data_IF_865044566210
#
_entry.id   IF_865044566210
#
_cell.length_a   1.000
_cell.length_b   1.000
_cell.length_c   1.000
_cell.angle_alpha   90.00
_cell.angle_beta   90.00
_cell.angle_gamma   90.00
#
_symmetry.space_group_name_H-M   'P 1'
#
loop_
_entity.id
_entity.type
_entity.pdbx_description
1 polymer ?
#
# COMPACT_ATOMS: atom_id res chain seq x y z
N UNK A 1 18.59 22.25 -9.47
CA UNK A 1 17.99 21.86 -8.33
C UNK A 1 19.16 22.43 -7.21
N UNK A 2 19.01 23.36 -6.40
CA UNK A 2 20.08 24.08 -5.22
C UNK A 2 20.45 22.85 -4.47
N UNK A 3 21.86 22.57 -3.87
CA UNK A 3 22.60 21.55 -3.47
C UNK A 3 22.59 22.18 -1.87
N UNK A 4 22.25 23.14 -1.64
CA UNK A 4 22.57 23.65 -0.44
C UNK A 4 21.40 24.21 0.57
N UNK A 5 20.05 23.61 0.43
CA UNK A 5 19.31 23.32 1.19
C UNK A 5 18.91 22.45 1.54
N UNK A 6 17.71 22.00 2.19
CA UNK A 6 17.69 20.46 2.74
C UNK A 6 16.21 20.15 1.69
N UNK A 7 16.60 18.53 1.13
CA UNK A 7 15.23 18.48 0.37
C UNK A 7 14.73 16.94 1.25
N UNK A 8 13.90 16.40 0.92
CA UNK A 8 13.19 15.58 1.49
C UNK A 8 13.56 13.97 0.42
N UNK A 9 14.20 12.44 1.03
CA UNK A 9 14.52 11.91 0.37
C UNK A 9 12.81 11.36 -0.13
N UNK A 10 11.98 11.44 0.22
CA UNK A 10 11.02 11.53 -0.56
C UNK A 10 10.72 11.76 -1.48
N UNK A 11 10.89 13.23 -1.69
CA UNK A 11 10.87 13.91 -3.02
C UNK A 11 11.96 13.80 -4.16
N UNK A 12 13.13 13.68 -3.38
CA UNK A 12 14.69 13.32 -4.42
C UNK A 12 14.90 12.21 -4.44
N UNK A 13 14.39 10.51 -4.01
CA UNK A 13 14.59 9.21 -4.27
C UNK A 13 13.78 8.31 -4.31
N UNK A 14 12.44 8.63 -4.10
CA UNK A 14 11.76 7.33 -3.60
C UNK A 14 10.17 7.39 -4.39
N UNK A 15 9.53 8.33 -4.39
CA UNK A 15 8.61 8.65 -4.82
C UNK A 15 8.54 8.85 -6.38
N UNK A 16 7.20 7.99 -7.23
CA UNK A 16 7.39 8.51 -8.43
C UNK A 16 6.91 10.17 -8.91
N UNK A 17 7.61 10.07 -10.44
CA UNK A 17 6.72 11.80 -10.52
C UNK A 17 5.27 11.76 -10.88
N UNK A 18 4.82 11.29 -10.82
CA UNK A 18 3.02 10.82 -10.93
C UNK A 18 2.61 11.71 -9.95
N UNK A 19 3.40 10.89 -8.59
CA UNK A 19 3.09 11.27 -7.16
C UNK A 19 3.45 12.85 -6.68
N UNK A 20 4.74 12.87 -7.16
CA UNK A 20 5.07 14.48 -6.78
C UNK A 20 4.42 14.87 -7.62
N UNK A 21 3.53 15.00 -9.03
CA UNK A 21 3.09 15.93 -9.84
C UNK A 21 1.96 16.21 -9.16
N UNK A 22 1.20 15.31 -8.76
CA UNK A 22 0.13 15.58 -7.73
C UNK A 22 -0.16 16.05 -6.72
N UNK A 23 0.44 16.03 -5.89
CA UNK A 23 1.05 16.86 -5.05
C UNK A 23 1.82 18.18 -4.90
N UNK A 24 2.28 18.77 -6.29
CA UNK A 24 2.83 19.78 -6.58
C UNK A 24 2.22 21.10 -6.68
N UNK A 25 2.71 21.92 -6.15
CA UNK A 25 1.83 23.69 -6.19
C UNK A 25 1.08 23.95 -7.84
N UNK A 26 1.30 23.12 -8.62
CA UNK A 26 1.03 23.61 -9.75
C UNK A 26 0.01 22.59 -10.18
N UNK A 27 -0.82 21.34 -9.53
CA UNK A 27 -1.38 20.52 -10.24
C UNK A 27 -2.47 21.20 -8.84
N UNK A 28 -2.15 21.42 -7.52
CA UNK A 28 -2.98 22.16 -6.29
C UNK A 28 -3.51 23.23 -6.61
N UNK A 29 -2.97 24.34 -7.25
CA UNK A 29 -3.92 25.69 -8.01
C UNK A 29 -3.83 25.60 -8.97
N UNK A 30 -4.04 24.68 -10.56
CA UNK A 30 -4.74 24.28 -10.93
C UNK A 30 -5.85 23.73 -10.80
N UNK A 31 -6.06 23.11 -9.94
CA UNK A 31 -7.30 22.59 -9.35
C UNK A 31 -8.29 23.44 -8.51
N UNK A 32 -7.72 24.26 -7.79
CA UNK A 32 -8.40 25.46 -7.08
C UNK A 32 -9.14 26.52 -8.54
N UNK A 33 -8.37 26.71 -9.62
CA UNK A 33 -8.72 26.97 -10.96
C UNK A 33 -10.16 26.67 -11.44
N UNK A 34 -9.63 24.67 -11.26
CA UNK A 34 -10.93 23.89 -12.34
C UNK A 34 -12.26 23.74 -11.00
N UNK A 35 -11.87 24.35 -9.44
CA UNK A 35 -13.08 24.73 -8.91
C UNK A 35 -14.13 25.77 -9.00
N UNK A 36 -13.14 27.25 -9.24
CA UNK A 36 -13.48 28.15 -9.37
C UNK A 36 -14.43 28.04 -10.87
N UNK A 37 -13.96 27.93 -11.98
CA UNK A 37 -14.39 27.38 -13.06
C UNK A 37 -15.86 26.74 -12.97
N UNK A 38 -15.46 25.51 -12.34
CA UNK A 38 -16.52 24.79 -12.09
C UNK A 38 -17.97 25.56 -11.21
N UNK A 39 -17.54 26.08 -10.44
CA UNK A 39 -18.07 27.25 -9.49
C UNK A 39 -19.45 28.22 -10.32
N UNK A 40 -18.47 29.37 -11.20
CA UNK A 40 -18.97 30.26 -12.01
C UNK A 40 -19.91 29.66 -13.35
N UNK A 41 -19.74 28.44 -13.72
CA UNK A 41 -20.74 27.93 -14.54
C UNK A 41 -21.80 27.17 -13.92
N UNK A 42 -21.89 26.67 -12.64
CA UNK A 42 -22.75 26.04 -12.35
C UNK A 42 -23.70 27.32 -11.91
N UNK A 43 -23.57 28.69 -11.31
CA UNK A 43 -23.86 29.92 -10.82
C UNK A 43 -24.66 30.33 -12.16
N UNK A 44 -23.86 30.45 -12.98
CA UNK A 44 -24.21 30.65 -14.52
C UNK A 44 -25.36 30.19 -15.45
N UNK A 45 -25.41 28.51 -14.88
CA UNK A 45 -26.48 27.42 -15.84
C UNK A 45 -27.98 27.70 -14.94
N UNK A 46 -27.66 27.80 -13.94
CA UNK A 46 -28.35 28.68 -12.41
C UNK A 46 -29.42 29.63 -12.65
N UNK A 47 -28.82 30.51 -13.20
CA UNK A 47 -29.08 31.62 -13.51
C UNK A 47 -28.99 33.33 -13.09
N UNK A 48 -27.67 33.02 -11.96
CA UNK A 48 -26.84 34.12 -11.92
C UNK A 48 -26.32 35.12 -12.92
N UNK A 49 -26.29 36.20 -12.47
CA UNK A 49 -26.03 37.30 -13.50
C UNK A 49 -24.35 37.24 -14.04
N UNK A 50 -24.20 35.85 -14.23
CA UNK A 50 -22.41 35.37 -14.60
C UNK A 50 -22.70 35.18 -16.09
N UNK A 51 -21.96 35.29 -17.18
CA UNK A 51 -21.79 35.48 -18.52
C UNK A 51 -20.98 34.43 -18.94
N UNK A 52 -21.42 33.46 -19.73
CA UNK A 52 -20.71 33.03 -20.45
C UNK A 52 -19.12 33.55 -21.27
N UNK A 53 -19.37 34.66 -21.25
CA UNK A 53 -17.92 35.02 -21.72
C UNK A 53 -17.11 34.79 -20.36
N UNK A 54 -17.45 35.52 -19.43
CA UNK A 54 -16.67 35.49 -18.06
C UNK A 54 -15.95 34.13 -17.52
N UNK A 55 -16.96 32.97 -17.55
CA UNK A 55 -16.72 31.12 -17.84
C UNK A 55 -15.84 30.69 -18.85
N UNK A 56 -15.58 31.42 -19.84
CA UNK A 56 -14.41 31.14 -21.20
C UNK A 56 -13.65 31.68 -20.93
N UNK A 57 -13.45 32.88 -20.42
CA UNK A 57 -11.85 33.36 -19.93
C UNK A 57 -11.32 32.30 -18.39
N UNK A 58 -12.19 32.50 -17.72
CA UNK A 58 -12.13 31.41 -16.70
C UNK A 58 -11.25 29.84 -16.67
N UNK A 59 -12.18 29.43 -17.79
CA UNK A 59 -11.34 28.19 -18.39
C UNK A 59 -10.21 27.79 -19.13
N UNK A 60 -10.27 29.73 -19.93
CA UNK A 60 -9.16 29.22 -20.73
C UNK A 60 -7.47 29.65 -20.44
N UNK A 61 -7.84 30.10 -18.40
CA UNK A 61 -6.76 30.47 -17.78
C UNK A 61 -6.57 29.87 -16.59
N UNK A 62 -6.61 28.08 -16.81
CA UNK A 62 -6.54 27.28 -15.74
C UNK A 62 -5.26 27.04 -15.09
N UNK A 63 -4.04 27.43 -16.59
CA UNK A 63 -3.00 26.74 -16.41
C UNK A 63 -1.51 27.68 -16.64
N UNK A 64 -2.14 28.53 -16.89
CA UNK A 64 -1.19 29.72 -16.67
C UNK A 64 -1.09 31.03 -15.33
N UNK A 65 -0.60 30.16 -14.08
CA UNK A 65 -0.63 30.58 -13.28
C UNK A 65 0.77 31.54 -12.67
N UNK A 66 0.74 32.71 -12.77
CA UNK A 66 1.26 33.86 -12.29
C UNK A 66 2.08 33.51 -11.04
N UNK A 67 2.90 32.71 -10.56
CA UNK A 67 3.56 32.73 -9.16
C UNK A 67 3.97 33.90 -8.12
N UNK A 68 4.78 34.67 -9.23
CA UNK A 68 5.07 35.95 -8.68
C UNK A 68 4.11 36.98 -7.91
N UNK A 69 3.31 37.11 -9.16
CA UNK A 69 1.72 37.88 -8.66
C UNK A 69 1.17 37.38 -6.77
N UNK A 70 1.33 35.86 -7.16
CA UNK A 70 0.49 35.64 -5.94
C UNK A 70 1.21 35.36 -4.99
N UNK A 71 2.45 35.10 -5.11
CA UNK A 71 3.34 34.76 -3.64
C UNK A 71 3.56 36.74 -3.16
N UNK A 72 3.78 37.56 -4.18
CA UNK A 72 3.59 39.08 -3.71
C UNK A 72 2.21 39.26 -3.38
N UNK A 73 1.54 39.06 -3.59
CA UNK A 73 0.24 39.76 -3.08
C UNK A 73 -0.19 39.04 -1.60
N UNK A 74 0.11 37.52 -1.59
CA UNK A 74 -0.10 36.78 -0.21
C UNK A 74 1.06 37.26 0.62
N UNK A 75 2.26 38.00 0.62
CA UNK A 75 2.99 38.72 1.59
C UNK A 75 2.38 40.06 1.99
N UNK A 76 1.37 40.59 1.11
CA UNK A 76 0.70 42.08 1.04
C UNK A 76 -0.70 41.70 2.42
N UNK A 77 -1.03 40.47 2.20
CA UNK A 77 -2.55 40.46 2.57
C UNK A 77 -2.73 38.67 3.61
N UNK A 78 -1.79 38.10 3.69
CA UNK A 78 -1.39 36.94 4.55
C UNK A 78 -2.29 35.93 4.59
N UNK A 79 -2.96 35.89 3.28
CA UNK A 79 -3.79 34.82 2.33
C UNK A 79 -3.83 34.28 0.88
N UNK A 80 -3.47 32.99 1.49
CA UNK A 80 -3.28 32.01 -0.08
C UNK A 80 -4.04 32.07 -0.89
N UNK A 81 -5.45 31.98 -0.24
CA UNK A 81 -6.55 31.90 -1.29
C UNK A 81 -6.82 33.03 -2.23
N UNK A 82 -6.95 33.96 -1.02
CA UNK A 82 -7.27 35.18 -1.99
C UNK A 82 -6.25 36.40 -2.55
N UNK A 83 -5.34 35.71 -2.63
CA UNK A 83 -3.91 36.18 -3.29
C UNK A 83 -3.79 34.95 -4.52
N UNK A 84 -4.45 33.66 -4.68
CA UNK A 84 -4.89 33.12 -5.85
C UNK A 84 -5.64 33.71 -6.87
N UNK A 85 -6.63 34.25 -5.84
CA UNK A 85 -8.27 34.86 -6.77
C UNK A 85 -7.69 36.11 -6.95
N UNK A 86 -7.03 36.89 -6.87
CA UNK A 86 -6.54 38.41 -7.20
C UNK A 86 -5.45 37.91 -8.57
N UNK A 87 -4.79 36.84 -8.73
CA UNK A 87 -3.76 36.68 -9.42
C UNK A 87 -4.48 35.92 -10.71
N UNK A 88 -5.50 35.12 -10.33
CA UNK A 88 -6.62 34.62 -11.42
C UNK A 88 -7.42 35.89 -11.83
N UNK A 89 -7.87 37.02 -11.20
CA UNK A 89 -8.50 37.73 -11.51
C UNK A 89 -7.61 38.91 -12.83
N UNK A 90 -6.47 38.90 -12.61
CA UNK A 90 -4.79 39.54 -13.64
C UNK A 90 -5.08 38.55 -14.71
N UNK A 91 -5.46 37.45 -14.70
CA UNK A 91 -5.41 36.74 -15.56
C UNK A 91 -6.39 36.62 -16.84
N UNK A 92 -8.15 36.88 -15.83
CA UNK A 92 -9.05 36.56 -16.52
C UNK A 92 -10.05 37.99 -16.11
N UNK A 93 -9.72 39.25 -16.56
CA UNK A 93 -9.94 40.90 -16.03
C UNK A 93 -11.35 40.50 -15.89
N UNK A 94 -12.52 40.63 -16.98
CA UNK A 94 -13.94 40.20 -17.35
C UNK A 94 -14.29 39.59 -16.23
N UNK A 95 -14.06 38.49 -15.29
CA UNK A 95 -14.27 37.68 -14.67
C UNK A 95 -14.14 38.07 -13.40
N UNK A 96 -12.71 39.31 -13.38
CA UNK A 96 -12.41 39.01 -11.85
C UNK A 96 -13.54 39.09 -10.51
N UNK A 97 -14.40 40.00 -10.81
CA UNK A 97 -15.73 40.16 -9.75
C UNK A 97 -16.26 39.10 -9.24
N UNK A 98 -16.46 38.07 -10.23
CA UNK A 98 -16.95 37.06 -9.63
C UNK A 98 -16.26 35.19 -9.73
N UNK A 99 -14.80 35.59 -9.54
CA UNK A 99 -14.28 34.51 -8.65
C UNK A 99 -14.06 34.30 -7.77
N UNK A 100 -14.83 33.25 -7.01
CA UNK A 100 -14.80 32.59 -5.52
C UNK A 100 -16.54 33.37 -4.87
N UNK A 101 -17.30 33.86 -6.08
CA UNK A 101 -18.53 34.45 -5.48
C UNK A 101 -19.12 33.17 -4.36
N UNK A 102 -19.77 33.71 -3.43
CA UNK A 102 -20.18 33.08 -2.27
C UNK A 102 -19.48 32.26 -1.50
N UNK A 103 -18.59 31.30 -2.07
CA UNK A 103 -17.47 31.02 -1.96
C UNK A 103 -16.59 31.61 -0.21
N UNK A 104 -16.03 30.08 0.47
CA UNK A 104 -15.37 30.95 1.37
C UNK A 104 -13.96 29.58 1.23
N UNK A 105 -12.64 29.79 1.80
CA UNK A 105 -11.18 29.48 1.37
C UNK A 105 -11.49 28.07 1.28
N UNK A 106 -12.32 27.25 2.43
CA UNK A 106 -12.42 26.01 2.55
C UNK A 106 -13.40 25.37 0.72
N UNK A 107 -13.69 26.23 0.08
CA UNK A 107 -14.38 25.93 -0.90
C UNK A 107 -13.32 25.27 -1.75
N UNK A 108 -12.10 25.81 -2.13
CA UNK A 108 -11.15 25.48 -3.31
C UNK A 108 -10.00 24.31 -2.43
N UNK A 109 -9.60 24.95 -1.14
CA UNK A 109 -8.83 23.86 -0.20
C UNK A 109 -9.05 22.55 -0.20
N UNK A 110 -10.21 22.08 0.57
CA UNK A 110 -10.85 20.97 0.94
C UNK A 110 -11.19 20.10 0.17
N UNK A 111 -12.18 20.97 -1.15
CA UNK A 111 -12.59 20.48 -2.35
C UNK A 111 -11.39 19.60 -3.20
N UNK A 112 -10.66 20.48 -3.12
CA UNK A 112 -9.04 19.94 -4.43
C UNK A 112 -8.63 18.82 -3.59
N UNK A 113 -8.50 18.75 -1.86
CA UNK A 113 -7.57 18.22 -1.25
C UNK A 113 -8.20 16.58 -1.76
N UNK A 114 -9.63 16.32 -1.42
CA UNK A 114 -10.61 15.55 -1.74
C UNK A 114 -10.30 14.84 -3.38
N UNK A 115 -10.11 15.77 -3.93
CA UNK A 115 -9.72 15.24 -5.52
C UNK A 115 -8.34 14.77 -5.65
N UNK A 116 -7.46 15.19 -5.08
CA UNK A 116 -5.99 14.76 -5.17
C UNK A 116 -5.94 13.66 -4.03
N UNK A 117 -6.02 13.35 -3.25
CA UNK A 117 -6.69 12.03 -2.13
C UNK A 117 -6.95 10.81 -2.77
N UNK A 118 -8.24 11.04 -3.60
CA UNK A 118 -9.17 10.15 -4.24
C UNK A 118 -8.39 9.81 -5.30
N UNK A 119 -7.77 10.45 -6.44
CA UNK A 119 -7.03 10.21 -7.69
C UNK A 119 -5.19 9.87 -6.77
N UNK A 120 -5.07 10.14 -5.82
CA UNK A 120 -4.04 9.29 -5.56
C UNK A 120 -4.21 8.06 -5.48
N UNK A 121 -4.99 7.68 -4.49
CA UNK A 121 -5.71 6.35 -3.76
C UNK A 121 -5.76 5.30 -5.33
N UNK A 122 -6.33 5.75 -5.87
CA UNK A 122 -6.38 5.57 -7.46
C UNK A 122 -5.26 4.78 -8.12
N UNK A 123 -4.09 5.36 -8.05
CA UNK A 123 -3.06 5.41 -8.64
C UNK A 123 -2.34 3.88 -7.49
N UNK A 124 -2.61 4.19 -6.19
CA UNK A 124 -1.69 2.91 -5.58
C UNK A 124 -2.60 2.22 -5.61
N UNK A 125 -3.85 2.23 -5.57
CA UNK A 125 -4.93 0.72 -6.06
C UNK A 125 -4.20 0.24 -7.17
N UNK A 126 -3.58 0.68 -8.18
CA UNK A 126 -3.23 0.12 -9.64
C UNK A 126 -1.55 -0.42 -9.24
N UNK A 127 -0.79 0.32 -8.34
CA UNK A 127 0.32 0.00 -8.20
C UNK A 127 -0.02 -1.64 -7.07
N UNK A 128 -0.64 -1.61 -6.49
CA UNK A 128 -0.77 -2.68 -5.66
C UNK A 128 -1.73 -4.13 -6.00
N UNK A 129 -2.19 -3.81 -7.27
CA UNK A 129 -2.78 -4.65 -8.31
C UNK A 129 -1.67 -5.86 -8.55
N UNK A 130 -0.83 -4.57 -9.62
CA UNK A 130 0.57 -5.05 -10.01
C UNK A 130 1.47 -6.15 -8.74
N UNK A 131 1.79 -5.48 -7.84
CA UNK A 131 2.20 -6.37 -6.91
C UNK A 131 1.40 -7.60 -6.58
N UNK A 132 0.70 -7.69 -6.68
CA UNK A 132 -0.76 -9.12 -6.69
C UNK A 132 -0.51 -9.50 -7.99
N UNK A 133 -0.26 -8.89 -8.89
CA UNK A 133 -0.38 -9.92 -10.08
C UNK A 133 1.08 -10.36 -10.17
N UNK A 134 2.43 -10.02 -9.35
CA UNK A 134 4.19 -10.46 -9.55
C UNK A 134 3.94 -11.67 -8.78
N UNK A 135 2.91 -11.49 -7.25
CA UNK A 135 3.11 -12.66 -6.23
C UNK A 135 2.12 -13.75 -6.82
N UNK A 136 1.26 -13.17 -7.51
CA UNK A 136 0.14 -14.39 -7.81
C UNK A 136 1.03 -15.54 -9.33
N UNK A 137 1.35 -15.11 -9.97
CA UNK A 137 2.38 -15.38 -10.72
C UNK A 137 3.63 -16.20 -10.15
N UNK A 138 4.31 -15.55 -9.12
CA UNK A 138 5.25 -16.50 -8.34
C UNK A 138 4.38 -17.48 -7.72
N UNK A 139 3.54 -17.12 -6.83
CA UNK A 139 2.87 -18.38 -6.22
C UNK A 139 2.85 -19.53 -7.15
N UNK A 140 1.76 -19.16 -8.46
CA UNK A 140 1.35 -20.26 -9.13
C UNK A 140 2.51 -21.08 -10.14
N UNK A 141 3.47 -20.61 -9.87
CA UNK A 141 4.81 -21.39 -10.22
C UNK A 141 5.58 -21.98 -9.21
N UNK A 142 5.48 -21.66 -8.04
CA UNK A 142 6.02 -22.50 -7.16
C UNK A 142 5.00 -23.35 -6.31
N UNK A 143 3.77 -23.75 -6.82
CA UNK A 143 2.39 -24.07 -5.94
C UNK A 143 2.59 -25.39 -5.18
N UNK A 144 3.15 -26.38 -6.24
CA UNK A 144 3.94 -27.91 -5.48
C UNK A 144 5.39 -27.88 -5.19
N UNK A 145 6.24 -26.50 -4.96
CA UNK A 145 7.49 -26.62 -4.90
C UNK A 145 7.94 -26.94 -3.33
N UNK A 146 8.03 -27.63 -2.36
CA UNK A 146 8.25 -28.50 -1.14
C UNK A 146 9.47 -27.29 -0.54
N UNK A 147 9.28 -26.65 0.50
CA UNK A 147 9.98 -26.58 1.81
C UNK A 147 9.79 -26.08 3.13
N UNK A 148 10.56 -25.82 3.79
CA UNK A 148 10.62 -25.95 5.42
C UNK A 148 9.69 -25.04 5.63
N UNK A 149 8.49 -25.35 6.58
CA UNK A 149 7.74 -24.60 7.34
C UNK A 149 8.26 -24.10 8.53
N UNK A 150 8.15 -22.97 8.89
CA UNK A 150 8.66 -22.42 10.31
C UNK A 150 7.38 -22.01 11.36
N UNK A 151 7.77 -22.49 12.80
CA UNK A 151 6.83 -21.69 13.25
C UNK A 151 7.54 -21.27 14.51
N UNK A 152 7.41 -20.52 15.43
CA UNK A 152 8.43 -19.79 16.07
C UNK A 152 9.79 -19.61 15.90
N UNK A 153 10.05 -19.26 14.56
CA UNK A 153 10.97 -19.36 13.42
C UNK A 153 12.16 -20.85 14.00
N UNK A 154 11.33 -21.82 14.41
CA UNK A 154 11.74 -23.29 14.30
C UNK A 154 11.41 -24.31 12.78
N UNK A 155 12.17 -25.07 12.50
CA UNK A 155 11.81 -25.71 11.67
C UNK A 155 10.05 -26.91 12.30
N UNK A 156 9.32 -26.46 11.34
CA UNK A 156 7.89 -26.64 11.27
C UNK A 156 7.70 -28.41 10.21
N UNK A 157 6.54 -28.29 9.77
CA UNK A 157 6.06 -29.15 8.60
C UNK A 157 6.14 -28.42 7.44
N UNK A 158 6.54 -29.44 6.43
CA UNK A 158 6.75 -28.97 5.10
C UNK A 158 5.41 -28.09 4.87
N UNK A 159 5.57 -26.92 3.94
CA UNK A 159 4.64 -26.18 2.82
C UNK A 159 5.25 -25.72 1.42
N UNK A 160 4.56 -25.25 0.70
CA UNK A 160 5.09 -24.91 -0.04
C UNK A 160 5.44 -23.61 -0.44
N UNK A 161 6.60 -23.07 -1.25
CA UNK A 161 7.14 -21.61 -1.61
C UNK A 161 5.74 -21.15 -2.25
N UNK A 162 5.04 -21.15 -3.31
CA UNK A 162 3.94 -20.59 -3.65
C UNK A 162 2.63 -20.39 -2.30
N UNK A 163 2.00 -21.82 -1.74
CA UNK A 163 1.46 -21.29 -0.38
C UNK A 163 2.29 -19.96 0.49
N UNK A 164 3.56 -19.70 0.85
CA UNK A 164 4.52 -18.89 1.90
C UNK A 164 3.77 -17.89 0.90
N UNK A 165 3.94 -17.44 -0.70
CA UNK A 165 3.92 -16.24 -1.31
C UNK A 165 2.01 -16.15 -1.30
N UNK A 166 1.04 -16.79 -0.95
CA UNK A 166 0.19 -16.27 -0.78
C UNK A 166 -0.43 -15.76 0.23
N UNK A 167 0.58 -16.43 1.14
CA UNK A 167 -0.06 -15.83 2.54
C UNK A 167 0.51 -14.04 2.51
N UNK A 168 1.66 -13.49 2.12
CA UNK A 168 1.75 -12.53 1.32
C UNK A 168 0.70 -11.85 0.91
N UNK A 169 0.24 -12.22 -0.09
CA UNK A 169 -0.91 -11.78 -1.36
C UNK A 169 -2.64 -11.93 -0.46
N UNK A 170 -2.38 -12.67 0.29
CA UNK A 170 -4.04 -12.57 1.40
C UNK A 170 -3.76 -11.08 1.72
N UNK A 171 -3.14 -10.97 3.01
CA UNK A 171 -2.65 -9.33 3.50
C UNK A 171 -3.17 -8.30 2.65
N UNK A 172 -2.38 -8.50 1.23
CA UNK A 172 -2.96 -7.43 0.19
C UNK A 172 -4.13 -7.35 -0.48
N UNK A 173 -4.99 -8.14 -0.47
CA UNK A 173 -6.00 -8.78 -1.19
C UNK A 173 -7.09 -8.11 0.01
N UNK A 174 -6.58 -8.18 1.44
CA UNK A 174 -7.29 -7.33 2.63
C UNK A 174 -7.44 -6.09 2.74
N UNK A 175 -5.80 -5.70 1.99
CA UNK A 175 -5.64 -3.53 1.88
C UNK A 175 -6.60 -3.25 0.68
N UNK A 176 -6.49 -4.24 -0.54
CA UNK A 176 -7.21 -3.90 -1.71
C UNK A 176 -8.74 -3.73 -1.61
N UNK A 177 -9.19 -4.04 -0.06
CA UNK A 177 -10.82 -4.41 0.13
C UNK A 177 -10.86 -3.19 0.99
N UNK A 178 -10.05 -2.94 1.56
CA UNK A 178 -10.13 -1.56 2.44
C UNK A 178 -9.66 -0.47 1.31
N UNK A 179 -8.90 -0.66 0.52
CA UNK A 179 -8.99 0.59 -0.35
C UNK A 179 -9.68 1.33 -1.06
N UNK A 180 -10.49 -0.22 -1.36
CA UNK A 180 -11.84 -0.26 -2.36
C UNK A 180 -12.87 0.69 -1.95
N UNK A 181 -12.94 -0.15 -0.54
CA UNK A 181 -14.34 0.61 0.53
C UNK A 181 -14.11 2.15 0.93
N UNK A 182 -12.67 2.53 0.76
CA UNK A 182 -12.27 4.20 1.43
C UNK A 182 -12.75 4.77 0.03
N UNK A 183 -11.96 4.52 -1.32
CA UNK A 183 -12.17 5.47 -2.78
C UNK A 183 -13.85 5.42 -2.64
N UNK A 184 -14.68 4.43 -2.25
CA UNK A 184 -15.95 4.56 -2.35
C UNK A 184 -16.47 5.05 -1.19
N UNK A 185 -16.17 4.91 -0.10
CA UNK A 185 -16.77 6.05 0.48
C UNK A 185 -16.74 7.79 0.84
N UNK A 186 -15.70 7.71 -0.22
CA UNK A 186 -15.30 9.80 -0.38
C UNK A 186 -16.22 10.24 -1.03
N UNK A 187 -16.73 11.35 -0.36
CA UNK A 187 -17.66 12.65 -0.46
C UNK A 187 -16.78 14.15 -0.99
N UNK A 188 -17.64 14.55 -1.68
CA UNK A 188 -17.06 16.08 -1.80
C UNK A 188 -17.57 17.12 -0.85
N UNK A 189 -16.93 17.43 -0.73
CA UNK A 189 -17.83 19.35 0.76
C UNK A 189 -18.47 19.45 -0.17
N UNK A 190 -18.63 20.28 -1.55
CA UNK A 190 -19.37 21.27 -2.40
C UNK A 190 -19.20 22.64 -1.28
N UNK A 191 -19.97 23.18 -1.85
CA UNK A 191 -20.51 24.50 -1.20
C UNK A 191 -20.84 24.99 -0.39
N UNK A 192 -20.04 24.94 0.93
CA UNK A 192 -20.32 25.39 2.41
C UNK A 192 -20.87 26.23 3.10
N UNK A 193 -19.68 27.17 2.82
CA UNK A 193 -19.38 28.49 3.43
C UNK A 193 -19.00 28.41 4.71
N UNK A 194 -18.90 29.16 5.74
CA UNK A 194 -18.51 29.34 6.70
C UNK A 194 -18.61 28.88 8.01
N UNK A 195 -19.81 28.46 7.90
CA UNK A 195 -20.17 27.32 9.08
C UNK A 195 -20.95 26.41 8.35
N UNK A 196 -20.59 25.29 7.55
CA UNK A 196 -21.19 24.52 6.62
C UNK A 196 -22.81 24.49 6.75
N UNK A 197 -24.04 26.11 6.87
CA UNK A 197 -25.14 26.70 6.73
C UNK A 197 -25.27 26.74 4.94
N UNK A 198 -24.30 27.08 4.04
CA UNK A 198 -24.82 27.60 2.84
C UNK A 198 -25.56 29.01 2.86
N UNK A 199 -25.54 29.21 3.52
CA UNK A 199 -26.87 30.85 3.68
C UNK A 199 -26.38 32.02 2.19
N UNK A 200 -24.72 32.39 2.43
CA UNK A 200 -24.52 32.83 1.22
C UNK A 200 -24.74 32.41 0.04
N UNK A 201 -24.86 30.94 -0.55
CA UNK A 201 -25.51 30.57 -1.80
C UNK A 201 -26.89 30.66 -1.62
N UNK A 202 -27.59 30.31 -0.19
CA UNK A 202 -28.92 30.30 -0.71
C UNK A 202 -29.04 31.79 -0.97
N UNK A 203 -28.92 32.95 -0.37
CA UNK A 203 -29.37 34.31 -0.04
C UNK A 203 -28.53 34.52 -1.76
N UNK A 204 -27.89 34.32 -2.46
CA UNK A 204 -27.69 34.41 -3.68
C UNK A 204 -29.22 34.01 -4.86
N UNK A 205 -29.08 32.60 -4.12
CA UNK A 205 -30.39 32.29 -4.99
C UNK A 205 -31.79 32.52 -4.33
N UNK A 206 -31.68 33.83 -3.49
CA UNK A 206 -33.35 34.15 -3.25
C UNK A 206 -33.92 33.33 -2.58
N UNK A 207 -33.34 32.42 -1.51
CA UNK A 207 -34.01 31.63 -0.69
C UNK A 207 -34.19 30.18 -1.58
N UNK A 208 -33.67 29.96 -2.93
CA UNK A 208 -33.61 28.76 -2.83
C UNK A 208 -32.85 27.60 -3.15
N UNK A 209 -33.06 26.87 -2.00
CA UNK A 209 -31.86 25.93 -1.46
C UNK A 209 -32.40 24.60 -2.46
N UNK A 210 -33.22 24.49 -3.35
CA UNK A 210 -32.87 23.52 -4.55
C UNK A 210 -32.00 23.59 -5.20
N UNK A 211 -31.74 25.26 -5.81
CA UNK A 211 -30.54 25.65 -6.50
C UNK A 211 -29.20 25.23 -5.97
N UNK A 212 -29.14 25.58 -4.61
CA UNK A 212 -28.13 25.39 -4.20
C UNK A 212 -27.86 23.86 -3.92
N UNK A 213 -28.53 23.06 -4.10
CA UNK A 213 -28.42 21.11 -4.19
C UNK A 213 -28.13 21.02 -5.19
N UNK A 214 -28.44 21.65 -6.64
CA UNK A 214 -28.33 21.31 -7.65
C UNK A 214 -26.90 21.93 -8.16
N UNK A 215 -26.32 23.12 -7.97
CA UNK A 215 -25.15 23.39 -7.85
C UNK A 215 -24.15 23.11 -7.56
N UNK A 216 -24.11 22.10 -6.35
CA UNK A 216 -23.40 21.13 -5.16
C UNK A 216 -23.64 20.02 -6.28
N UNK A 217 -24.72 19.40 -6.56
CA UNK A 217 -24.87 18.13 -7.79
C UNK A 217 -23.76 18.52 -8.91
N UNK A 218 -23.78 18.89 -9.42
CA UNK A 218 -23.17 19.66 -10.92
C UNK A 218 -21.43 19.64 -10.36
N UNK A 219 -21.04 20.35 -9.40
CA UNK A 219 -19.65 20.56 -9.71
C UNK A 219 -19.11 19.40 -8.61
N UNK A 220 -19.92 18.45 -8.07
CA UNK A 220 -19.29 17.21 -7.47
C UNK A 220 -19.34 16.30 -8.40
N UNK A 221 -20.09 16.33 -9.66
CA UNK A 221 -20.39 15.31 -11.01
C UNK A 221 -19.01 15.57 -11.79
N UNK A 222 -18.53 16.91 -12.03
CA UNK A 222 -17.30 17.59 -12.72
C UNK A 222 -16.57 16.87 -12.58
N UNK A 223 -16.15 16.89 -10.72
CA UNK A 223 -14.82 16.12 -10.04
C UNK A 223 -14.79 14.54 -9.88
N UNK A 224 -16.12 13.91 -10.41
CA UNK A 224 -16.32 12.75 -10.05
C UNK A 224 -16.50 11.85 -8.84
N UNK A 225 -17.31 12.61 -8.24
CA UNK A 225 -17.90 12.69 -6.89
C UNK A 225 -19.55 12.33 -6.79
N UNK A 226 -20.06 11.01 -6.71
CA UNK A 226 -21.39 10.75 -6.67
C UNK A 226 -22.25 11.71 -5.44
N UNK A 227 -22.05 11.99 -4.98
CA UNK A 227 -22.05 12.58 -3.84
C UNK A 227 -21.35 13.73 -3.24
N UNK A 228 -22.36 15.01 -2.25
CA UNK A 228 -21.94 15.49 -1.27
C UNK A 228 -21.57 14.93 0.33
N UNK A 229 -20.97 15.45 1.13
CA UNK A 229 -21.37 15.36 2.39
C UNK A 229 -22.88 15.94 2.57
N UNK A 230 -23.78 15.28 3.27
CA UNK A 230 -24.91 15.99 3.65
C UNK A 230 -25.19 16.84 4.69
N UNK A 231 -24.08 16.94 6.15
CA UNK A 231 -23.82 17.76 6.56
C UNK A 231 -22.42 17.80 6.70
N UNK A 232 -21.42 19.19 7.18
CA UNK A 232 -20.07 19.26 7.19
C UNK A 232 -20.37 21.09 8.09
N UNK A 233 -19.47 21.26 8.76
CA UNK A 233 -19.19 22.27 9.44
C UNK A 233 -18.14 22.88 7.75
N UNK A 234 -17.47 24.40 8.17
CA UNK A 234 -16.60 24.82 7.12
C UNK A 234 -15.88 23.54 6.37
N UNK A 235 -15.44 22.84 7.06
CA UNK A 235 -14.54 21.64 6.41
C UNK A 235 -15.72 20.53 6.11
N UNK A 236 -14.92 19.54 4.89
CA UNK A 236 -15.09 18.00 5.36
C UNK A 236 -14.36 17.84 6.66
N UNK A 237 -15.41 16.41 7.38
CA UNK A 237 -14.77 15.71 8.22
C UNK A 237 -13.10 15.36 8.63
N UNK A 238 -12.50 15.71 8.94
CA UNK A 238 -11.12 15.41 8.83
C UNK A 238 -11.17 14.11 9.10
N UNK A 239 -12.08 12.89 10.05
CA UNK A 239 -12.02 11.60 10.05
C UNK A 239 -12.15 10.50 8.86
N UNK A 240 -12.23 11.59 7.72
CA UNK A 240 -11.70 11.45 6.17
C UNK A 240 -10.12 10.95 6.02
N UNK A 241 -9.73 11.57 6.61
CA UNK A 241 -7.90 12.12 6.50
C UNK A 241 -7.64 11.03 7.42
N UNK A 242 -8.62 10.73 8.42
CA UNK A 242 -7.73 9.53 9.38
C UNK A 242 -8.35 8.19 8.40
N UNK A 243 -8.94 7.65 7.85
CA UNK A 243 -9.40 6.56 7.38
C UNK A 243 -8.48 6.50 6.18
N UNK A 244 -8.10 7.46 5.04
CA UNK A 244 -7.04 7.38 4.17
C UNK A 244 -5.82 7.19 4.73
N UNK A 245 -4.98 7.65 5.48
CA UNK A 245 -3.56 7.40 6.37
C UNK A 245 -3.73 6.18 6.97
N UNK A 246 -5.11 5.42 7.32
CA UNK A 246 -5.25 4.44 7.69
C UNK A 246 -4.55 2.93 6.83
N UNK A 247 -5.57 3.62 5.75
CA UNK A 247 -5.64 2.27 4.73
C UNK A 247 -4.11 2.27 4.40
N UNK A 248 -3.39 3.67 4.13
CA UNK A 248 -2.10 3.60 3.43
C UNK A 248 -1.20 2.95 4.36
N UNK A 249 -1.11 2.98 5.76
CA UNK A 249 -0.60 2.25 6.64
C UNK A 249 -0.89 0.96 6.65
N UNK A 250 -2.25 0.44 6.52
CA UNK A 250 -2.25 -1.04 6.54
C UNK A 250 -1.57 -1.68 5.21
N UNK A 251 -1.75 -0.60 3.81
CA UNK A 251 -0.89 -1.49 2.66
C UNK A 251 0.95 -1.74 3.54
N UNK A 252 1.59 -0.62 4.00
CA UNK A 252 2.51 -0.39 4.54
C UNK A 252 3.04 -1.79 5.95
N UNK A 253 2.19 -2.27 6.11
CA UNK A 253 2.21 -3.21 7.59
C UNK A 253 2.48 -4.74 6.63
N UNK A 254 1.53 -4.86 5.27
CA UNK A 254 1.42 -5.87 4.60
C UNK A 254 2.87 -6.31 3.74
N UNK A 255 3.31 -5.07 3.40
CA UNK A 255 4.45 -4.79 2.57
C UNK A 255 5.62 -5.11 3.72
N UNK A 256 5.45 -4.72 4.44
CA UNK A 256 7.01 -4.53 6.22
C UNK A 256 6.86 -6.55 5.75
N UNK A 257 5.66 -7.07 6.34
CA UNK A 257 5.78 -8.31 6.60
C UNK A 257 6.52 -9.15 5.52
N UNK A 258 5.75 -8.97 4.51
CA UNK A 258 6.61 -9.81 3.00
C UNK A 258 8.00 -9.45 3.02
N UNK A 259 8.84 -8.16 3.51
CA UNK A 259 9.56 -7.66 3.03
C UNK A 259 10.74 -8.29 3.97
N UNK A 260 9.80 -8.66 5.15
CA UNK A 260 11.34 -9.01 6.61
C UNK A 260 10.78 -10.57 6.15
N UNK A 261 10.03 -11.66 5.89
CA UNK A 261 9.97 -12.79 5.44
C UNK A 261 11.30 -13.31 4.26
N UNK A 262 11.11 -11.71 3.59
CA UNK A 262 12.59 -12.28 2.20
C UNK A 262 13.64 -12.25 2.92
N UNK A 263 13.78 -11.35 3.87
CA UNK A 263 14.79 -10.94 4.36
C UNK A 263 15.59 -12.47 5.11
N UNK A 264 14.65 -12.73 5.79
CA UNK A 264 14.89 -13.82 6.75
C UNK A 264 15.23 -14.97 5.41
N UNK A 265 14.72 -15.45 4.59
CA UNK A 265 14.55 -16.26 3.35
C UNK A 265 16.46 -15.90 2.44
N UNK A 266 16.43 -14.69 2.12
CA UNK A 266 17.91 -14.24 1.70
C UNK A 266 18.64 -14.85 2.67
N UNK A 267 18.94 -14.71 4.06
CA UNK A 267 19.88 -14.97 4.76
C UNK A 267 19.88 -16.36 5.03
N UNK A 268 19.19 -17.47 5.01
CA UNK A 268 19.26 -18.57 4.54
C UNK A 268 19.41 -19.07 2.73
N UNK A 269 19.77 -18.22 2.45
CA UNK A 269 19.91 -18.37 0.77
C UNK A 269 18.85 -19.14 0.16
N UNK A 270 17.52 -19.01 0.67
CA UNK A 270 16.35 -20.00 0.09
C UNK A 270 15.44 -18.85 -1.32
N UNK A 271 15.50 -17.60 -0.83
CA UNK A 271 14.45 -16.93 -2.05
C UNK A 271 16.00 -15.68 -1.73
N UNK A 272 16.01 -15.17 -2.96
CA UNK A 272 16.44 -13.91 -2.71
C UNK A 272 15.57 -12.96 -3.50
N UNK A 273 15.99 -11.31 -3.44
CA UNK A 273 15.82 -10.18 -4.32
C UNK A 273 16.25 -10.00 -5.24
N UNK A 274 15.42 -9.50 -6.65
CA UNK A 274 16.89 -9.32 -7.63
C UNK A 274 17.66 -8.55 -7.33
N UNK A 275 18.87 -8.70 -8.15
CA UNK A 275 20.65 -8.74 -7.97
C UNK A 275 20.65 -7.76 -8.77
N UNK A 276 20.95 -6.67 -9.61
CA UNK A 276 21.27 -6.01 -10.71
C UNK A 276 22.80 -6.76 -11.43
N UNK A 277 22.82 -6.92 -12.26
CA UNK A 277 24.38 -6.97 -13.02
C UNK A 277 25.45 -6.16 -12.51
N UNK A 278 25.27 -4.92 -12.15
CA UNK A 278 26.60 -3.69 -12.10
C UNK A 278 26.24 -3.07 -10.69
N UNK A 279 25.15 -3.75 -10.01
CA UNK A 279 24.26 -3.99 -8.38
C UNK A 279 25.99 -3.83 -7.52
N UNK A 280 26.42 -2.78 -6.57
CA UNK A 280 27.76 -3.47 -5.83
C UNK A 280 26.64 -3.70 -4.34
N UNK A 281 26.53 -4.65 -4.08
CA UNK A 281 26.35 -5.19 -2.72
C UNK A 281 26.90 -4.71 -2.01
N UNK A 282 28.16 -3.91 -1.46
CA UNK A 282 28.93 -4.32 -0.38
C UNK A 282 30.35 -3.32 -0.85
N UNK A 283 30.75 -2.19 -0.09
CA UNK A 283 31.67 -2.11 -0.59
C UNK A 283 33.01 -2.69 0.13
N UNK A 284 33.06 -3.40 0.83
CA UNK A 284 34.51 -3.99 1.42
C UNK A 284 34.20 -5.64 0.64
N UNK A 285 33.20 -6.11 0.77
CA UNK A 285 32.84 -7.67 0.68
C UNK A 285 32.02 -7.90 -0.93
N UNK A 286 32.75 -7.93 -2.05
CA UNK A 286 32.10 -7.69 -3.12
C UNK A 286 31.21 -9.18 -3.74
N UNK A 287 30.91 -9.76 -3.16
CA UNK A 287 30.17 -11.38 -3.27
C UNK A 287 28.81 -10.85 -2.79
N UNK A 288 28.83 -10.37 -1.33
CA UNK A 288 27.62 -9.94 -0.57
C UNK A 288 26.41 -9.17 -1.18
N UNK A 289 25.70 -10.34 -1.57
CA UNK A 289 23.93 -9.52 -1.80
C UNK A 289 23.43 -9.22 -0.51
N UNK A 290 22.90 -7.69 -0.48
CA UNK A 290 22.13 -7.63 0.91
C UNK A 290 20.77 -7.19 0.09
N UNK A 291 19.66 -7.97 1.03
CA UNK A 291 18.47 -7.57 0.59
C UNK A 291 18.31 -5.71 0.36
N UNK A 292 18.77 -4.63 -0.41
CA UNK A 292 18.53 -3.49 0.51
C UNK A 292 16.88 -3.48 -0.28
N UNK A 293 16.55 -3.61 -1.10
CA UNK A 293 15.13 -2.83 -1.74
C UNK A 293 14.04 -3.97 -0.40
N UNK A 294 14.09 -4.56 0.01
CA UNK A 294 13.03 -5.45 1.32
C UNK A 294 13.42 -4.61 2.73
N UNK A 295 15.13 -3.77 2.99
CA UNK A 295 15.58 -3.18 3.87
C UNK A 295 14.77 -1.70 4.07
N UNK A 296 14.64 -1.13 2.61
CA UNK A 296 14.16 0.06 2.30
C UNK A 296 12.74 -0.05 2.82
N UNK A 297 11.52 -1.28 1.84
CA UNK A 297 10.30 -1.31 2.08
C UNK A 297 10.25 -1.42 3.85
N UNK A 298 11.23 -2.12 4.41
CA UNK A 298 10.78 -1.89 6.47
C UNK A 298 10.92 -0.75 6.88
N UNK A 299 11.84 0.02 6.13
CA UNK A 299 12.33 1.35 6.99
C UNK A 299 10.83 2.47 6.41
N UNK A 300 10.86 2.70 5.09
CA UNK A 300 9.69 3.40 4.68
C UNK A 300 8.52 2.96 5.04
N UNK A 301 7.58 2.03 5.54
CA UNK A 301 6.95 1.44 6.02
C UNK A 301 6.47 1.74 7.74
N UNK A 302 7.71 1.81 8.12
CA UNK A 302 7.85 1.90 9.63
C UNK A 302 7.33 3.69 9.90
N UNK A 303 8.28 4.43 8.69
CA UNK A 303 7.67 5.79 8.60
C UNK A 303 6.15 6.46 8.44
N UNK A 304 5.40 5.37 7.23
CA UNK A 304 4.03 4.93 6.95
C UNK A 304 3.54 5.00 8.14
N UNK A 305 3.53 4.57 8.55
CA UNK A 305 2.86 3.96 9.65
C UNK A 305 2.94 4.59 11.26
N UNK A 306 4.14 5.67 11.76
CA UNK A 306 4.10 6.61 12.27
C UNK A 306 3.44 7.48 11.87
N UNK A 307 3.95 8.00 10.65
CA UNK A 307 3.13 9.16 10.56
C UNK A 307 1.02 9.10 10.29
N UNK A 308 0.82 8.05 9.72
CA UNK A 308 -0.71 7.79 10.05
C UNK A 308 -1.35 8.24 11.64
N UNK A 309 -0.33 8.43 12.13
CA UNK A 309 -0.85 8.95 13.66
C UNK A 309 -1.14 9.95 13.95
N UNK A 310 -0.96 10.69 12.87
CA UNK A 310 -1.18 12.47 12.54
C UNK A 310 -2.64 12.62 12.31
N UNK A 311 -3.39 11.85 11.62
CA UNK A 311 -4.83 12.27 11.26
C UNK A 311 -5.37 11.86 12.19
N UNK A 312 -5.63 10.64 13.23
CA UNK A 312 -6.84 10.64 13.89
C UNK A 312 -6.48 11.80 14.91
N UNK A 313 -5.11 12.09 15.62
CA UNK A 313 -5.26 13.58 16.18
C UNK A 313 -5.98 14.25 15.66
N UNK A 314 -6.16 15.06 14.39
CA UNK A 314 -6.08 15.91 13.60
C UNK A 314 -7.65 16.08 14.14
N UNK A 315 -8.08 14.92 13.43
CA UNK A 315 -9.72 14.47 13.47
C UNK A 315 -10.17 14.72 14.82
N UNK A 316 -9.62 14.23 15.75
CA UNK A 316 -9.80 14.58 17.44
C UNK A 316 -10.24 16.05 17.87
N UNK A 317 -9.02 17.02 17.05
CA UNK A 317 -9.09 18.31 18.08
C UNK A 317 -10.54 18.63 17.19
N UNK A 318 -10.87 18.70 16.27
CA UNK A 318 -11.75 19.91 15.23
C UNK A 318 -12.89 20.26 16.59
N UNK A 319 -12.88 21.65 16.79
CA UNK A 319 -13.43 22.48 17.83
C UNK A 319 -14.49 22.41 17.25
N UNK A 320 -15.69 22.53 17.65
CA UNK A 320 -17.05 23.22 17.04
C UNK A 320 -17.12 22.82 15.68
N UNK A 321 -16.92 24.05 15.00
CA UNK A 321 -17.60 23.79 13.45
C UNK A 321 -16.26 24.12 12.51
N UNK A 322 -15.06 24.55 12.91
CA UNK A 322 -13.30 24.26 12.45
C UNK A 322 -12.48 24.90 13.52
N UNK A 323 -11.22 24.47 13.49
CA UNK A 323 -9.97 25.09 13.84
C UNK A 323 -9.05 25.38 12.88
N UNK A 324 -7.99 25.98 13.11
CA UNK A 324 -6.91 25.78 11.96
C UNK A 324 -6.12 25.10 12.18
N UNK A 325 -5.78 24.61 13.22
CA UNK A 325 -4.40 23.87 13.82
C UNK A 325 -4.20 22.61 12.96
N UNK A 326 -5.39 22.19 12.26
CA UNK A 326 -5.26 20.97 11.10
C UNK A 326 -4.28 21.33 10.32
N UNK A 327 -4.71 22.51 9.67
CA UNK A 327 -3.57 22.87 8.42
C UNK A 327 -1.93 22.45 8.35
N UNK A 328 -1.91 23.31 9.07
CA UNK A 328 -0.65 22.65 8.67
C UNK A 328 -0.04 21.39 9.07
N UNK A 329 0.09 20.53 9.93
CA UNK A 329 -0.02 18.80 9.64
C UNK A 329 -0.42 17.89 8.82
N UNK A 330 -1.86 18.60 8.44
CA UNK A 330 -2.29 18.05 6.97
C UNK A 330 -1.13 17.90 5.89
N UNK A 331 -1.16 19.33 5.66
CA UNK A 331 -0.01 19.87 4.61
C UNK A 331 1.37 19.06 4.52
N UNK A 332 1.64 18.40 5.69
CA UNK A 332 2.89 17.33 5.75
C UNK A 332 2.33 15.92 5.40
N UNK A 333 1.58 15.24 6.13
CA UNK A 333 1.35 14.45 6.71
C UNK A 333 0.35 13.93 5.23
N UNK A 334 -0.68 14.27 4.85
CA UNK A 334 -1.07 13.54 4.15
C UNK A 334 -0.44 13.46 2.69
N UNK A 335 0.51 14.45 2.32
CA UNK A 335 1.20 13.90 1.11
C UNK A 335 2.42 13.59 1.51
N UNK A 336 3.29 13.15 2.62
CA UNK A 336 4.25 12.43 2.80
C UNK A 336 3.50 10.99 2.70
N UNK A 337 2.68 10.77 3.29
CA UNK A 337 2.07 9.46 3.51
C UNK A 337 1.49 8.71 2.14
N UNK A 338 1.03 9.57 1.05
CA UNK A 338 1.14 8.97 -0.32
C UNK A 338 2.69 8.89 -0.45
N UNK A 339 3.44 9.89 -0.82
CA UNK A 339 4.23 9.75 -1.23
C UNK A 339 5.79 8.53 -0.69
N UNK A 340 5.17 8.14 0.46
CA UNK A 340 5.47 7.03 1.44
C UNK A 340 5.13 5.79 0.60
N UNK A 341 3.55 5.83 0.38
CA UNK A 341 3.09 4.12 0.54
C UNK A 341 3.51 4.04 -1.43
N UNK A 342 3.79 5.52 -1.99
CA UNK A 342 3.60 5.20 -3.17
C UNK A 342 5.77 4.09 -3.61
N UNK A 343 6.12 5.06 -2.94
CA UNK A 343 7.67 4.40 -3.07
C UNK A 343 7.43 3.10 -2.40
N UNK A 344 6.75 2.37 -1.33
CA UNK A 344 6.45 1.23 -0.63
C UNK A 344 6.28 0.15 -1.63
N UNK A 345 4.86 0.50 -2.58
CA UNK A 345 4.44 -0.70 -3.07
C UNK A 345 5.38 -0.29 -4.62
N UNK A 346 6.24 0.92 -5.11
CA UNK A 346 6.92 0.37 -6.07
C UNK A 346 8.39 -0.30 -6.08
N UNK A 347 8.89 -0.31 -4.60
CA UNK A 347 9.52 -1.17 -3.99
C UNK A 347 9.05 -2.52 -4.11
N UNK A 348 8.33 -2.52 -3.60
CA UNK A 348 7.44 -4.31 -3.80
C UNK A 348 7.09 -5.01 -5.01
N UNK A 349 6.68 -4.08 -5.56
CA UNK A 349 7.03 -4.14 -7.71
C UNK A 349 8.38 -4.91 -7.88
N UNK A 350 9.16 -4.02 -7.54
CA UNK A 350 10.66 -4.46 -7.73
C UNK A 350 11.13 -5.66 -7.34
N UNK A 351 10.52 -5.79 -6.46
CA UNK A 351 11.06 -7.45 -5.38
C UNK A 351 10.30 -8.43 -5.96
N UNK A 352 9.15 -8.16 -6.11
CA UNK A 352 8.22 -9.29 -6.57
C UNK A 352 8.40 -9.75 -7.24
N UNK A 353 8.51 -8.47 -8.76
CA UNK A 353 8.46 -8.98 -10.15
C UNK A 353 10.17 -9.69 -10.60
N UNK A 354 10.76 -9.96 -9.85
CA UNK A 354 12.22 -10.84 -9.68
C UNK A 354 12.72 -11.67 -8.24
N UNK A 355 12.16 -12.35 -7.56
CA UNK A 355 12.28 -12.93 -6.56
C UNK A 355 12.83 -13.84 -7.30
N UNK A 356 13.70 -14.52 -7.06
CA UNK A 356 14.57 -15.90 -7.25
C UNK A 356 14.65 -16.71 -5.81
N UNK A 357 14.90 -18.21 -7.10
CA UNK A 357 14.59 -19.09 -5.45
C UNK A 357 15.52 -20.33 -6.02
N UNK A 358 16.52 -20.68 -4.56
CA UNK A 358 17.86 -20.99 -5.10
C UNK A 358 17.03 -22.67 -4.44
N UNK A 359 16.54 -23.27 -5.20
CA UNK A 359 15.46 -24.49 -5.59
C UNK A 359 16.11 -25.69 -4.54
N UNK A 360 17.75 -25.56 -5.41
CA UNK A 360 18.69 -26.72 -4.31
C UNK A 360 19.08 -26.48 -2.92
N UNK A 361 18.96 -25.41 -2.56
CA UNK A 361 18.96 -24.57 -1.10
C UNK A 361 18.34 -25.34 -0.46
N UNK A 362 16.77 -25.09 -0.92
CA UNK A 362 15.25 -25.22 -0.21
C UNK A 362 15.24 -26.69 -0.22
N UNK A 363 15.41 -27.14 -1.23
CA UNK A 363 15.73 -28.94 -1.37
C UNK A 363 16.90 -29.69 0.11
N UNK A 364 17.70 -28.87 0.18
CA UNK A 364 18.72 -29.40 0.90
C UNK A 364 18.39 -28.73 2.37
N UNK A 365 17.66 -27.37 2.52
CA UNK A 365 17.35 -27.11 4.04
C UNK A 365 16.13 -28.22 4.56
N UNK A 366 15.17 -28.62 3.51
CA UNK A 366 13.85 -29.37 4.16
C UNK A 366 14.60 -31.12 4.13
N UNK A 367 15.26 -31.14 3.39
CA UNK A 367 15.85 -32.54 3.79
C UNK A 367 16.86 -33.07 4.97
N UNK A 368 17.03 -31.87 5.50
CA UNK A 368 17.79 -32.06 6.82
C UNK A 368 17.26 -32.19 7.65
N UNK A 369 15.81 -31.52 8.12
CA UNK A 369 14.71 -31.92 9.10
C UNK A 369 13.62 -32.72 8.75
N UNK A 370 13.46 -33.27 7.33
CA UNK A 370 12.52 -34.36 6.96
C UNK A 370 13.02 -35.73 7.51
N UNK A 371 13.47 -36.23 8.24
CA UNK A 371 13.42 -37.53 9.39
C UNK A 371 12.84 -37.47 10.55
N UNK A 372 13.16 -36.04 10.78
CA UNK A 372 12.20 -35.60 12.14
C UNK A 372 10.61 -35.22 11.94
N UNK A 373 9.81 -34.73 10.58
CA UNK A 373 9.54 -34.65 10.25
C UNK A 373 8.49 -35.54 9.88
N UNK A 374 8.68 -36.63 9.25
CA UNK A 374 8.35 -37.93 9.09
C UNK A 374 8.04 -39.02 9.58
N UNK A 375 8.78 -38.51 11.14
CA UNK A 375 8.74 -39.59 12.40
C UNK A 375 6.81 -40.06 12.64
N UNK A 376 5.69 -39.49 12.12
CA UNK A 376 4.74 -39.71 12.63
C UNK A 376 4.02 -40.96 11.44
N UNK A 377 4.59 -40.30 10.59
CA UNK A 377 4.46 -41.50 9.58
C UNK A 377 5.31 -42.79 9.75
N UNK A 378 6.36 -42.50 9.97
CA UNK A 378 7.20 -43.71 10.48
C UNK A 378 6.19 -44.70 11.45
N UNK A 379 6.23 -44.06 12.64
CA UNK A 379 5.48 -44.51 14.00
C UNK A 379 4.13 -45.37 13.58
N UNK A 380 3.45 -44.40 12.38
CA UNK A 380 2.14 -45.16 11.91
C UNK A 380 2.08 -46.60 11.13
N UNK A 381 3.22 -46.66 10.06
CA UNK A 381 3.68 -47.93 9.61
C UNK A 381 4.15 -48.78 10.55
N UNK A 382 5.01 -48.54 11.42
CA UNK A 382 5.88 -49.32 12.44
C UNK A 382 4.16 -49.88 13.38
N UNK A 383 3.49 -49.40 13.43
CA UNK A 383 2.19 -49.52 13.96
C UNK A 383 1.52 -50.79 13.47
N UNK A 384 0.88 -50.66 11.91
CA UNK A 384 0.55 -51.06 11.21
C UNK A 384 1.44 -52.50 10.83
N UNK A 385 2.19 -52.67 11.49
CA UNK A 385 3.71 -53.92 11.56
C UNK A 385 3.27 -54.73 13.05
N UNK A 386 2.62 -54.46 13.55
CA UNK A 386 2.07 -55.04 15.06
C UNK A 386 3.07 -54.16 16.05
N UNK A 387 3.44 -52.99 15.55
CA UNK A 387 4.30 -52.28 17.43
C UNK A 387 3.25 -51.62 18.07
N UNK A 388 3.54 -51.27 19.34
CA UNK A 388 2.69 -50.28 20.48
C UNK A 388 2.91 -49.46 20.27
N UNK A 389 1.94 -48.78 19.72
CA UNK A 389 2.00 -46.72 19.65
C UNK A 389 2.62 -45.98 20.28
N UNK A 390 2.74 -45.99 21.77
CA UNK A 390 2.99 -45.45 22.97
C UNK A 390 4.61 -46.07 23.28
N UNK A 391 5.07 -47.11 23.02
CA UNK A 391 6.59 -47.71 22.75
C UNK A 391 6.89 -47.09 21.81
N UNK A 392 6.58 -46.92 20.32
CA UNK A 392 7.05 -46.53 19.30
C UNK A 392 7.12 -44.78 19.76
N UNK A 393 6.06 -44.23 20.26
CA UNK A 393 6.26 -42.70 20.37
C UNK A 393 7.53 -42.54 21.43
N UNK A 394 7.75 -43.15 22.81
CA UNK A 394 8.99 -43.03 23.18
C UNK A 394 10.08 -42.81 22.66
N UNK A 395 10.69 -44.34 21.77
CA UNK A 395 12.00 -44.88 20.78
C UNK A 395 11.66 -43.66 20.19
N UNK A 396 10.84 -43.00 19.16
CA UNK A 396 11.22 -41.75 18.51
C UNK A 396 12.01 -40.56 19.00
N UNK A 397 10.79 -40.26 20.56
CA UNK A 397 11.10 -39.03 21.27
C UNK A 397 12.99 -39.48 21.62
N UNK A 398 13.55 -40.57 22.44
CA UNK A 398 14.57 -40.51 22.58
C UNK A 398 15.61 -41.04 21.41
N UNK A 399 15.66 -41.33 20.17
CA UNK A 399 16.19 -41.65 18.95
C UNK A 399 16.79 -39.99 18.48
N UNK A 400 15.34 -39.31 18.50
CA UNK A 400 15.05 -38.01 18.08
C UNK A 400 16.02 -36.79 18.74
N UNK A 401 15.92 -36.92 20.16
CA UNK A 401 17.04 -36.42 21.15
C UNK A 401 18.66 -36.79 20.63
N UNK A 402 18.74 -37.72 20.38
CA UNK A 402 20.26 -38.45 20.35
C UNK A 402 20.57 -37.85 19.11
N UNK A 403 20.00 -38.05 17.73
CA UNK A 403 20.18 -37.22 16.82
C UNK A 403 20.40 -35.40 16.43
N UNK A 404 18.99 -35.14 17.17
CA UNK A 404 19.78 -33.62 17.57
C UNK A 404 20.97 -33.56 17.96
N UNK A 405 21.08 -33.96 19.10
CA UNK A 405 22.44 -33.83 20.15
C UNK A 405 23.71 -33.69 19.37
N UNK A 406 23.93 -34.72 18.33
CA UNK A 406 24.55 -34.60 17.38
C UNK A 406 24.42 -34.07 15.98
N UNK A 407 23.56 -33.33 15.40
CA UNK A 407 23.46 -32.09 14.89
C UNK A 407 24.06 -31.18 15.19
N UNK A 408 23.53 -30.74 16.75
CA UNK A 408 24.83 -29.45 17.66
C UNK A 408 25.69 -29.72 17.30
N UNK A 409 26.52 -30.77 17.44
CA UNK A 409 28.21 -31.14 17.25
C UNK A 409 28.42 -30.97 16.14
N UNK A 410 27.71 -30.35 14.93
CA UNK A 410 27.91 -30.44 13.25
C UNK A 410 27.96 -31.45 12.88
N UNK A 411 27.68 -32.93 13.10
CA UNK A 411 27.27 -33.85 12.57
C UNK A 411 25.95 -34.13 11.50
N UNK A 412 26.34 -34.94 10.51
CA UNK A 412 25.09 -35.27 10.01
C UNK A 412 23.86 -36.11 10.89
N UNK A 413 22.48 -35.60 10.46
CA UNK A 413 21.36 -36.11 11.23
C UNK A 413 21.55 -37.90 10.72
N UNK A 414 21.28 -38.58 12.09
CA UNK A 414 21.33 -39.82 11.46
C UNK A 414 20.31 -40.38 12.39
N UNK A 415 19.20 -39.75 12.75
CA UNK A 415 17.48 -40.17 12.88
C UNK A 415 17.26 -41.73 12.17
N UNK A 416 17.43 -41.83 10.69
CA UNK A 416 16.60 -42.66 9.72
C UNK A 416 17.85 -44.35 10.61
N UNK A 417 19.27 -43.62 10.67
CA UNK A 417 19.95 -45.07 10.84
C UNK A 417 19.66 -45.56 12.00
N UNK A 418 19.08 -44.47 12.64
CA UNK A 418 19.21 -45.36 14.20
C UNK A 418 17.79 -46.05 14.74
N UNK A 419 16.77 -45.51 13.89
CA UNK A 419 15.00 -46.25 13.71
C UNK A 419 15.39 -47.53 12.69
N UNK A 420 16.04 -47.26 11.49
CA UNK A 420 16.69 -49.10 11.24
C UNK A 420 17.11 -49.92 11.94
N UNK A 421 17.99 -49.69 12.78
CA UNK A 421 18.87 -50.01 13.63
C UNK A 421 17.74 -50.35 15.07
N UNK A 422 16.75 -50.04 15.41
CA UNK A 422 16.12 -50.53 16.18
C UNK A 422 14.64 -51.19 16.00
N UNK A 423 15.01 -53.01 16.53
CA UNK A 423 13.73 -53.78 16.19
C UNK A 423 12.33 -53.23 16.09
N UNK A 424 12.10 -52.75 17.19
CA UNK A 424 10.59 -52.26 17.63
C UNK A 424 10.28 -51.75 16.30
N UNK A 425 10.48 -51.30 15.24
CA UNK A 425 9.78 -50.61 13.65
C UNK A 425 10.09 -51.13 13.08
N UNK A 426 10.60 -52.66 12.96
CA UNK A 426 10.73 -53.41 11.95
C UNK A 426 10.61 -53.15 10.57
N UNK A 427 11.46 -52.05 10.34
CA UNK A 427 12.03 -51.40 8.87
C UNK A 427 13.17 -51.12 8.47
N UNK A 428 13.36 -51.35 6.90
CA UNK A 428 14.90 -51.47 6.39
C UNK A 428 14.86 -49.89 6.49
N UNK A 429 16.26 -49.77 6.27
CA UNK A 429 16.88 -48.34 5.97
C UNK A 429 16.50 -47.81 4.25
N UNK A 430 15.99 -49.00 3.36
CA UNK A 430 15.71 -48.41 1.93
C UNK A 430 14.07 -48.45 2.12
N UNK A 431 13.17 -48.97 3.29
CA UNK A 431 11.88 -48.85 3.84
C UNK A 431 11.57 -47.26 4.15
N UNK A 432 12.58 -46.78 4.95
CA UNK A 432 12.10 -45.18 5.71
C UNK A 432 13.00 -44.37 4.54
N UNK A 433 13.76 -44.70 3.92
CA UNK A 433 14.57 -43.87 2.19
C UNK A 433 13.12 -43.79 1.74
N UNK A 434 12.20 -44.75 1.34
CA UNK A 434 11.14 -44.30 0.50
C UNK A 434 10.25 -43.57 1.09
N UNK A 435 9.83 -43.10 2.49
CA UNK A 435 8.81 -42.15 2.87
C UNK A 435 9.50 -40.72 2.92
N UNK A 436 10.80 -40.93 2.82
CA UNK A 436 11.76 -39.28 2.66
C UNK A 436 11.32 -38.28 1.37
N UNK A 437 10.19 -38.89 0.76
CA UNK A 437 9.47 -37.68 -0.48
C UNK A 437 8.66 -36.47 0.42
N UNK A 438 9.55 -35.24 -0.10
CA UNK A 438 8.90 -34.06 0.63
C UNK A 438 7.13 -34.06 0.36
N UNK A 439 7.11 -34.33 -1.36
CA UNK A 439 5.29 -34.02 -1.52
C UNK A 439 4.63 -34.97 -0.92
N UNK A 440 5.16 -35.97 -0.40
CA UNK A 440 3.77 -36.60 1.20
C UNK A 440 3.84 -35.82 2.27
N UNK A 441 4.30 -34.44 2.56
CA UNK A 441 4.39 -33.93 3.62
C UNK A 441 3.77 -32.33 3.34
N UNK A 442 3.55 -32.33 2.04
CA UNK A 442 2.86 -30.87 1.59
C UNK A 442 1.18 -30.81 1.73
N UNK A 443 0.66 -31.70 2.06
CA UNK A 443 -0.48 -31.48 2.39
C UNK A 443 -1.46 -31.11 1.40
N UNK A 444 -2.38 -30.59 1.15
CA UNK A 444 -3.47 -29.48 0.41
C UNK A 444 -2.70 -28.36 -0.03
N UNK A 445 -1.27 -27.77 -0.10
CA UNK A 445 -0.82 -26.89 -0.28
C UNK A 445 -1.29 -26.60 -2.04
N UNK A 446 -0.78 -27.20 -2.56
CA UNK A 446 -0.97 -26.46 -3.81
C UNK A 446 -2.53 -26.65 -4.31
N UNK A 447 -3.90 -27.62 -3.81
CA UNK A 447 -4.98 -27.31 -3.75
C UNK A 447 -5.49 -25.45 -3.25
N UNK A 448 -4.73 -25.46 -2.20
CA UNK A 448 -4.89 -24.14 -1.58
C UNK A 448 -4.41 -23.07 -2.22
N UNK A 449 -3.17 -23.02 -2.80
CA UNK A 449 -2.61 -22.16 -4.34
C UNK A 449 -3.67 -21.55 -4.93
N UNK A 450 -3.53 -22.64 -6.12
CA UNK A 450 -4.53 -22.19 -7.13
C UNK A 450 -6.06 -22.00 -6.82
N UNK A 451 -6.62 -22.51 -5.77
CA UNK A 451 -8.22 -22.29 -5.52
C UNK A 451 -7.90 -20.16 -4.90
N UNK A 452 -6.89 -20.13 -4.11
CA UNK A 452 -6.77 -18.61 -3.65
C UNK A 452 -6.79 -17.73 -5.13
N UNK A 453 -5.19 -18.25 -5.81
CA UNK A 453 -5.49 -17.62 -7.12
C UNK A 453 -6.43 -17.81 -8.06
N UNK A 454 -7.40 -18.50 -8.17
CA UNK A 454 -8.77 -18.44 -8.99
C UNK A 454 -9.77 -17.61 -8.44
N UNK A 455 -9.74 -17.37 -6.58
CA UNK A 455 -10.70 -16.34 -5.96
C UNK A 455 -10.25 -14.84 -6.50
N UNK A 456 -8.99 -14.48 -6.63
CA UNK A 456 -7.99 -13.20 -7.11
C UNK A 456 -8.00 -13.15 -8.43
N UNK A 457 -8.22 -14.07 -9.09
CA UNK A 457 -8.38 -13.74 -10.44
C UNK A 457 -9.63 -12.71 -11.25
N UNK A 458 -10.42 -12.59 -10.85
CA UNK A 458 -11.53 -11.19 -11.53
C UNK A 458 -10.89 -10.14 -11.19
N UNK A 459 -10.31 -10.13 -9.65
CA UNK A 459 -9.71 -8.64 -9.33
C UNK A 459 -8.45 -8.03 -9.90
N UNK A 460 -8.01 -9.09 -10.42
CA UNK A 460 -6.59 -8.83 -11.36
C UNK A 460 -6.63 -8.81 -12.86
N UNK A 461 -8.04 -9.09 -13.29
CA UNK A 461 -8.05 -9.09 -14.58
C UNK A 461 -7.74 -8.28 -15.64
N UNK A 462 -7.83 -6.70 -15.43
CA UNK A 462 -7.25 -6.15 -16.28
C UNK A 462 -5.95 -4.97 -15.81
N UNK A 463 -4.86 -5.66 -14.48
CA UNK A 463 -4.12 -5.41 -13.97
C UNK A 463 -2.48 -5.95 -15.20
N UNK A 464 -1.94 -5.19 -14.97
CA UNK A 464 -0.44 -5.03 -15.49
C UNK A 464 0.52 -5.41 -14.46
N UNK A 465 1.63 -6.54 -14.79
CA UNK A 465 2.63 -6.75 -14.25
C UNK A 465 3.80 -5.05 -14.43
N UNK A 466 4.01 -4.74 -13.15
CA UNK A 466 4.90 -4.08 -13.64
C UNK A 466 6.18 -3.84 -12.56
N UNK A 467 7.51 -3.58 -13.01
CA UNK A 467 8.98 -3.79 -12.71
C UNK A 467 9.21 -2.68 -11.20
N UNK A 468 8.71 -2.02 -10.85
CA UNK A 468 8.44 -0.85 -10.05
C UNK A 468 9.95 -0.06 -10.26
N UNK A 469 10.31 0.15 -11.54
CA UNK A 469 12.09 0.65 -11.63
C UNK A 469 12.04 2.03 -10.80
N UNK A 470 13.13 1.82 -9.70
CA UNK A 470 13.36 3.08 -8.95
C UNK A 470 15.08 3.27 -8.93
N UNK A 471 15.17 4.42 -9.77
CA UNK A 471 16.48 5.21 -10.43
C UNK A 471 16.82 5.45 -8.60
N UNK A 472 18.02 4.26 -8.01
CA UNK A 472 18.54 4.86 -7.05
C UNK A 472 20.30 5.16 -7.05
#
# INVERSE_FOLDING_TARGET
MRKDIYESPLSSRYASEYMLHLFSPDMRFQTWRRLWVALARAEHELGLPITQEQVDELAAHITDIDYEVAEKREHEVRHDVMAHVYAYGKAAPSAAGIIHLGATSCYVTDNADLVLYRDGLKYLRGQLLSVMVNLAAFAREYAATPTLGYTHYQPAQPVTIGKRATLWMQDFRSDLEELDFVIGSMRFLGCRGTTGTEASFVDLFEGDGDKVDEMNRRIAAEFGFEKCFSVSGQTYPRKADSRILNVLSSIAQSAYRMANDIRLLQHDRQVEEPFEKNQIGSSAMPYKRNPMRSERICSLSRYLMADAANAPMTASTQWLVRTLDDSANRRISLPEGFLCADAVLRLCQSVTNGLHVNEKIVERTLREYLPFLATENIMMEAVKRGGDRQELHEKIRQHSMAATARMKEGEPCDLLDRLAGDPAFGMTREELDQVMEPKLYIGRCEQQVLRFLDECAPLLRDAAAEDGAIDL
#
